data_IF_112421702762
#
_entry.id   IF_112421702762
#
_cell.length_a   1.000
_cell.length_b   1.000
_cell.length_c   1.000
_cell.angle_alpha   90.00
_cell.angle_beta   90.00
_cell.angle_gamma   90.00
#
_symmetry.space_group_name_H-M   'P 1'
#
loop_
_entity.id
_entity.type
_entity.pdbx_description
1 polymer ?
#
# COMPACT_ATOMS: atom_id res chain seq x y z
N UNK A 1 -5.10 19.27 -6.33
CA UNK A 1 -6.03 19.85 -7.28
C UNK A 1 -7.65 19.19 -7.80
N UNK A 2 -8.22 20.06 -7.74
CA UNK A 2 -9.43 20.15 -7.34
C UNK A 2 -10.16 18.86 -8.69
N UNK A 3 -11.16 17.90 -8.55
CA UNK A 3 -11.83 16.95 -9.27
C UNK A 3 -12.42 18.06 -10.81
N UNK A 4 -11.93 17.41 -11.81
CA UNK A 4 -12.68 18.22 -12.92
C UNK A 4 -14.10 18.03 -12.94
N UNK A 5 -15.00 18.76 -13.24
CA UNK A 5 -16.58 18.59 -13.73
C UNK A 5 -16.87 17.26 -14.25
N UNK A 6 -17.58 16.70 -13.77
CA UNK A 6 -17.87 15.19 -14.72
C UNK A 6 -18.91 15.43 -15.73
N UNK A 7 -19.90 16.32 -15.44
CA UNK A 7 -20.75 16.79 -16.87
C UNK A 7 -20.09 17.35 -17.87
N UNK A 8 -18.86 18.03 -18.05
CA UNK A 8 -18.28 18.69 -18.91
C UNK A 8 -17.27 17.93 -19.51
N UNK A 9 -16.61 16.91 -18.35
CA UNK A 9 -16.06 15.76 -19.14
C UNK A 9 -16.64 14.73 -19.78
N UNK A 10 -18.06 14.29 -19.59
CA UNK A 10 -18.25 13.67 -20.64
C UNK A 10 -19.17 14.35 -21.89
N UNK A 11 -19.36 15.70 -21.59
CA UNK A 11 -19.19 16.74 -23.24
C UNK A 11 -18.09 16.55 -23.82
N UNK A 12 -17.03 16.38 -23.42
CA UNK A 12 -16.10 16.63 -23.89
C UNK A 12 -15.63 15.44 -24.54
N UNK A 13 -15.89 14.17 -24.24
CA UNK A 13 -15.03 12.64 -24.35
C UNK A 13 -16.59 12.74 -25.57
N UNK A 14 -17.73 12.90 -25.57
CA UNK A 14 -18.54 12.59 -26.97
C UNK A 14 -17.93 13.76 -28.04
N UNK A 15 -17.90 14.98 -27.30
CA UNK A 15 -16.86 15.64 -28.74
C UNK A 15 -15.67 14.96 -29.33
N UNK A 16 -14.66 14.54 -28.68
CA UNK A 16 -13.53 13.97 -29.16
C UNK A 16 -13.98 12.44 -29.72
N UNK A 17 -15.28 11.80 -29.03
CA UNK A 17 -15.62 10.72 -29.93
C UNK A 17 -15.87 10.90 -31.52
N UNK A 18 -16.74 11.39 -31.63
CA UNK A 18 -17.40 11.98 -32.88
C UNK A 18 -16.56 12.38 -33.94
N UNK A 19 -14.83 13.04 -33.74
CA UNK A 19 -14.07 13.63 -34.24
C UNK A 19 -13.35 12.23 -34.78
N UNK A 20 -13.10 11.10 -33.43
CA UNK A 20 -12.13 10.47 -33.73
C UNK A 20 -13.30 9.05 -34.74
N UNK A 21 -14.50 9.07 -34.85
CA UNK A 21 -15.73 8.41 -35.74
C UNK A 21 -15.40 9.11 -37.15
N UNK A 22 -14.92 10.19 -37.67
CA UNK A 22 -14.97 11.15 -38.54
C UNK A 22 -16.02 11.46 -38.74
N UNK A 23 -16.72 11.65 -37.50
CA UNK A 23 -17.85 12.78 -37.32
C UNK A 23 -18.00 14.47 -36.72
N UNK A 24 -18.54 15.43 -37.70
CA UNK A 24 -18.82 16.68 -37.12
C UNK A 24 -19.07 16.73 -35.53
N UNK A 25 -17.99 17.48 -34.76
CA UNK A 25 -18.72 16.85 -33.15
C UNK A 25 -20.05 17.61 -32.76
N UNK A 26 -20.27 18.76 -33.30
CA UNK A 26 -21.77 19.45 -33.06
C UNK A 26 -22.58 18.77 -33.38
N UNK A 27 -23.37 18.19 -34.78
CA UNK A 27 -24.53 17.75 -35.21
C UNK A 27 -23.94 16.55 -35.47
N UNK A 28 -23.15 15.68 -35.54
CA UNK A 28 -23.14 13.93 -35.58
C UNK A 28 -22.93 13.89 -36.97
N UNK A 29 -22.95 14.28 -38.33
CA UNK A 29 -23.07 13.74 -39.44
C UNK A 29 -21.76 13.97 -39.69
N UNK A 30 -21.27 12.51 -40.88
CA UNK A 30 -20.21 12.26 -41.33
C UNK A 30 -19.58 13.98 -41.95
N UNK A 31 -18.31 13.61 -41.77
CA UNK A 31 -17.72 15.03 -42.63
C UNK A 31 -16.99 14.78 -43.74
N UNK A 32 -16.88 15.75 -44.47
CA UNK A 32 -15.83 15.82 -45.77
C UNK A 32 -14.66 15.02 -45.95
N UNK A 33 -14.07 14.45 -46.42
CA UNK A 33 -12.77 14.01 -46.98
C UNK A 33 -11.96 15.03 -46.80
N UNK A 34 -11.81 16.04 -46.94
CA UNK A 34 -10.77 16.82 -47.40
C UNK A 34 -10.68 17.65 -45.99
N UNK A 35 -11.71 17.45 -44.93
CA UNK A 35 -11.84 17.94 -43.78
C UNK A 35 -11.09 18.12 -42.98
N UNK A 36 -10.01 18.86 -41.95
CA UNK A 36 -9.13 19.28 -41.60
C UNK A 36 -9.47 18.14 -40.34
N UNK A 37 -10.10 17.75 -39.99
CA UNK A 37 -10.78 16.95 -38.38
C UNK A 37 -10.48 15.29 -38.72
N UNK A 38 -10.90 15.68 -40.08
CA UNK A 38 -10.68 13.98 -40.71
C UNK A 38 -9.65 13.53 -41.17
N UNK A 39 -8.34 13.87 -41.08
CA UNK A 39 -7.05 13.97 -40.96
C UNK A 39 -7.11 12.20 -40.55
N UNK A 40 -6.41 11.53 -41.09
CA UNK A 40 -5.91 10.15 -39.72
C UNK A 40 -5.30 10.58 -38.79
N UNK A 41 -4.19 11.80 -39.26
CA UNK A 41 -3.05 11.44 -37.81
C UNK A 41 -4.15 12.75 -36.77
N UNK A 42 -4.90 13.34 -37.16
CA UNK A 42 -6.04 14.12 -36.35
C UNK A 42 -7.16 12.71 -35.50
N UNK A 43 -7.94 12.12 -36.30
CA UNK A 43 -8.02 10.69 -35.84
C UNK A 43 -7.06 9.88 -34.83
N UNK A 44 -6.77 9.78 -35.18
CA UNK A 44 -5.80 8.80 -33.79
C UNK A 44 -5.46 9.74 -32.80
N UNK A 45 -4.96 11.06 -33.12
CA UNK A 45 -4.92 12.00 -32.04
C UNK A 45 -5.90 12.37 -30.97
N UNK A 46 -7.07 11.70 -31.28
CA UNK A 46 -8.62 12.03 -30.84
C UNK A 46 -8.84 10.86 -29.77
N UNK A 47 -8.42 9.72 -30.69
CA UNK A 47 -8.59 8.39 -30.00
C UNK A 47 -7.59 8.23 -28.95
N UNK A 48 -6.12 8.93 -28.73
CA UNK A 48 -5.35 8.88 -27.50
C UNK A 48 -5.87 9.94 -26.52
N UNK A 49 -6.27 10.79 -27.05
CA UNK A 49 -7.46 11.65 -25.95
C UNK A 49 -8.31 11.04 -25.31
N UNK A 50 -9.14 10.93 -26.30
CA UNK A 50 -10.47 10.08 -25.69
C UNK A 50 -10.12 8.66 -24.67
N UNK A 51 -8.95 7.81 -24.81
CA UNK A 51 -8.61 7.19 -23.58
C UNK A 51 -7.86 7.88 -22.65
N UNK A 52 -7.31 8.99 -22.72
CA UNK A 52 -6.96 9.83 -21.41
C UNK A 52 -8.29 10.31 -20.42
N UNK A 53 -9.17 11.05 -21.15
CA UNK A 53 -10.46 11.52 -20.62
C UNK A 53 -10.94 10.62 -20.19
N UNK A 54 -11.35 9.45 -20.68
CA UNK A 54 -11.92 8.23 -19.93
C UNK A 54 -11.54 7.34 -19.03
N UNK A 55 -9.93 7.65 -18.82
CA UNK A 55 -9.17 6.91 -17.62
C UNK A 55 -9.62 8.72 -16.34
N UNK A 56 -9.80 9.59 -16.84
CA UNK A 56 -10.06 10.34 -16.05
C UNK A 56 -11.57 10.46 -15.07
N UNK A 57 -12.24 10.28 -16.34
CA UNK A 57 -13.63 10.05 -15.76
C UNK A 57 -13.85 8.63 -14.60
N UNK A 58 -13.13 7.35 -15.14
CA UNK A 58 -13.07 6.41 -13.95
C UNK A 58 -12.43 6.32 -12.74
N UNK A 59 -11.60 7.63 -12.78
CA UNK A 59 -11.42 8.38 -11.47
C UNK A 59 -11.83 9.52 -10.99
N UNK A 60 -13.10 9.68 -11.27
CA UNK A 60 -14.39 10.45 -10.59
C UNK A 60 -13.98 11.57 -10.50
N UNK A 61 -13.19 12.35 -11.87
CA UNK A 61 -13.03 13.57 -12.77
C UNK A 61 -10.86 14.10 -12.01
N UNK A 62 -10.08 13.23 -11.58
CA UNK A 62 -9.06 13.25 -10.63
C UNK A 62 -8.16 12.77 -11.39
N UNK A 63 -7.09 14.17 -12.46
CA UNK A 63 -6.14 13.66 -12.89
C UNK A 63 -5.22 13.51 -12.36
N UNK A 64 -4.09 12.62 -12.80
CA UNK A 64 -2.73 11.78 -12.10
C UNK A 64 -3.45 11.10 -10.90
N UNK A 65 -4.71 10.84 -10.62
CA UNK A 65 -4.71 10.36 -9.38
C UNK A 65 -4.47 9.14 -9.17
N UNK A 66 -3.74 8.32 -8.17
CA UNK A 66 -3.80 6.78 -8.14
C UNK A 66 -4.95 6.08 -8.28
N UNK A 67 -5.15 5.08 -9.06
CA UNK A 67 -6.77 4.17 -9.16
C UNK A 67 -7.10 4.08 -7.96
N UNK A 68 -8.83 4.64 -7.62
CA UNK A 68 -9.12 4.19 -5.99
C UNK A 68 -8.59 2.62 -6.00
N UNK A 69 -8.02 2.48 -4.81
CA UNK A 69 -7.81 0.98 -4.37
C UNK A 69 -9.11 0.61 -4.45
N UNK A 70 -9.31 -0.45 -4.83
CA UNK A 70 -10.14 -1.87 -4.39
C UNK A 70 -10.41 -2.31 -3.05
N UNK A 71 -11.40 -1.90 -2.41
CA UNK A 71 -12.05 -2.05 -1.05
C UNK A 71 -11.18 -3.37 -0.66
N UNK A 72 -10.23 -3.40 0.08
CA UNK A 72 -9.90 -4.82 0.67
C UNK A 72 -10.45 -5.33 1.74
N UNK A 73 -10.52 -6.30 1.89
CA UNK A 73 -11.74 -7.13 3.25
C UNK A 73 -10.26 -7.31 4.15
N UNK A 74 -10.93 -6.69 5.17
CA UNK A 74 -10.16 -6.56 6.69
C UNK A 74 -8.99 -7.87 6.70
N UNK A 75 -8.54 -8.09 7.32
CA UNK A 75 -7.62 -8.93 8.16
C UNK A 75 -8.10 -10.37 8.32
N UNK A 76 -8.05 -11.24 8.09
CA UNK A 76 -8.69 -12.47 9.24
C UNK A 76 -8.19 -13.04 10.09
N UNK A 77 -8.47 -12.63 11.19
CA UNK A 77 -7.59 -12.76 12.61
C UNK A 77 -7.47 -14.16 13.00
N UNK A 78 -8.67 -15.22 12.64
CA UNK A 78 -8.48 -16.47 13.12
C UNK A 78 -7.12 -16.83 12.35
N UNK A 79 -6.92 -16.97 11.27
CA UNK A 79 -5.74 -17.48 10.88
C UNK A 79 -4.14 -17.41 11.72
N UNK A 80 -4.03 -16.58 13.19
CA UNK A 80 -3.38 -16.00 13.75
C UNK A 80 -3.25 -17.83 14.48
N UNK A 81 -4.25 -18.30 15.10
CA UNK A 81 -4.40 -19.75 15.39
C UNK A 81 -3.87 -20.86 14.79
N UNK A 82 -3.22 -20.81 13.49
CA UNK A 82 -2.55 -21.35 12.67
C UNK A 82 -0.90 -20.97 12.79
N UNK A 83 -0.77 -20.15 13.27
CA UNK A 83 0.69 -19.47 13.64
C UNK A 83 1.56 -20.63 13.99
N UNK A 84 2.88 -20.89 13.99
CA UNK A 84 3.76 -22.33 14.48
C UNK A 84 4.81 -20.94 14.58
N UNK A 85 5.90 -21.34 15.48
CA UNK A 85 7.12 -20.50 15.06
C UNK A 85 7.83 -21.98 14.79
N UNK A 86 8.99 -21.26 14.29
CA UNK A 86 9.70 -21.85 12.95
C UNK A 86 11.08 -21.96 13.44
N UNK A 87 11.71 -20.38 13.60
CA UNK A 87 13.07 -19.92 13.98
C UNK A 87 12.78 -18.60 14.31
N UNK A 88 14.12 -18.15 14.79
CA UNK A 88 14.01 -16.49 15.41
C UNK A 88 14.33 -15.90 14.01
N UNK A 89 13.22 -14.65 13.62
CA UNK A 89 13.31 -13.84 12.48
C UNK A 89 13.01 -12.73 13.12
N UNK A 90 13.06 -11.87 11.93
CA UNK A 90 12.26 -10.19 11.80
C UNK A 90 11.27 -10.21 11.74
N UNK A 91 10.78 -9.39 12.29
CA UNK A 91 8.76 -8.93 12.36
C UNK A 91 8.34 -9.09 10.96
N UNK A 92 8.90 -8.78 10.00
CA UNK A 92 9.01 -8.70 8.30
C UNK A 92 8.06 -9.98 8.14
N UNK A 93 9.39 -10.92 8.40
CA UNK A 93 9.54 -12.18 8.00
C UNK A 93 8.36 -13.49 8.52
N UNK A 94 7.78 -13.08 10.52
CA UNK A 94 6.71 -13.22 11.17
C UNK A 94 5.61 -12.99 10.31
N UNK A 95 5.56 -11.77 9.72
CA UNK A 95 3.99 -11.25 8.97
C UNK A 95 4.21 -11.76 7.67
N UNK A 96 5.12 -11.82 7.26
CA UNK A 96 5.15 -13.21 6.19
C UNK A 96 4.45 -14.59 5.79
N UNK A 97 4.97 -14.79 6.86
CA UNK A 97 5.00 -16.40 7.59
C UNK A 97 3.22 -16.28 7.56
N UNK A 98 2.45 -15.49 8.56
CA UNK A 98 1.46 -15.17 8.98
C UNK A 98 0.65 -15.41 7.76
N UNK A 99 0.54 -14.29 6.86
CA UNK A 99 0.07 -13.47 5.89
C UNK A 99 -0.11 -14.70 4.23
N UNK A 100 1.21 -15.82 4.30
CA UNK A 100 0.90 -16.77 3.28
C UNK A 100 -0.19 -17.48 2.80
N UNK A 101 -0.99 -18.03 3.82
CA UNK A 101 -2.12 -18.86 3.62
C UNK A 101 -3.28 -17.50 2.64
N UNK A 102 -2.82 -16.57 3.08
CA UNK A 102 -3.48 -15.21 2.26
C UNK A 102 -3.85 -14.85 0.85
N UNK A 103 -2.57 -15.79 0.50
CA UNK A 103 -1.89 -15.15 -1.10
C UNK A 103 -2.56 -15.73 -2.05
N UNK A 104 -2.80 -14.57 -3.02
CA UNK A 104 -3.75 -14.04 -4.34
C UNK A 104 -5.24 -13.89 -3.59
N UNK A 105 -6.07 -13.62 -2.35
CA UNK A 105 -6.69 -12.94 -1.74
C UNK A 105 -6.96 -11.45 -1.42
N UNK A 106 -7.71 -10.45 -1.49
CA UNK A 106 -7.28 -9.18 -1.59
C UNK A 106 -8.29 -8.35 -0.45
N UNK A 107 -7.05 -9.13 0.56
CA UNK A 107 -7.25 -8.65 2.75
C UNK A 107 -6.25 -7.74 2.49
N UNK A 108 -6.58 -6.45 3.68
CA UNK A 108 -5.90 -5.85 3.94
C UNK A 108 -4.57 -6.21 4.30
N UNK A 109 -3.06 -5.66 4.49
CA UNK A 109 -2.04 -6.61 4.63
C UNK A 109 -1.48 -6.16 6.13
N UNK A 110 -1.44 -6.74 6.96
CA UNK A 110 -0.05 -6.56 8.19
C UNK A 110 0.86 -5.87 7.96
N UNK A 111 1.66 -4.48 8.55
CA UNK A 111 2.84 -4.15 8.65
C UNK A 111 3.18 -4.37 9.30
N UNK A 112 4.88 -3.92 9.06
CA UNK A 112 5.83 -4.69 9.70
C UNK A 112 6.11 -3.12 11.03
N UNK A 113 5.72 -2.07 10.19
CA UNK A 113 5.77 -0.33 10.78
C UNK A 113 4.78 -0.47 11.56
N UNK A 114 3.38 -1.24 11.49
CA UNK A 114 2.37 -0.90 13.14
C UNK A 114 2.84 -1.50 13.73
N UNK A 115 3.58 -3.13 14.07
CA UNK A 115 4.08 -3.71 14.65
C UNK A 115 5.11 -3.00 15.46
N UNK A 116 5.98 -2.40 14.92
CA UNK A 116 7.16 -1.91 14.98
C UNK A 116 6.72 -0.60 16.05
N UNK A 117 5.93 0.44 15.81
CA UNK A 117 5.05 1.62 16.47
C UNK A 117 4.63 1.09 17.64
N UNK A 118 3.93 0.17 17.60
CA UNK A 118 2.66 -0.29 19.04
C UNK A 118 3.94 -0.70 19.67
N UNK A 119 5.36 -1.70 19.61
CA UNK A 119 6.28 -2.06 20.55
C UNK A 119 7.02 -1.10 20.83
N UNK A 120 7.39 0.34 20.16
CA UNK A 120 7.73 1.40 20.47
C UNK A 120 6.99 1.87 21.85
N UNK A 121 5.82 2.35 21.36
CA UNK A 121 4.82 3.10 22.31
C UNK A 121 4.35 2.00 23.85
N UNK A 122 4.89 0.76 23.60
CA UNK A 122 4.51 -0.27 24.47
C UNK A 122 5.58 -0.36 25.44
N UNK A 123 7.25 0.30 25.18
CA UNK A 123 8.49 0.21 25.57
C UNK A 123 9.36 -0.57 25.73
N UNK A 124 9.02 -1.33 24.60
CA UNK A 124 9.92 -2.42 24.37
C UNK A 124 11.19 -2.71 23.21
N UNK A 125 10.69 -1.53 22.61
CA UNK A 125 11.51 -0.77 21.24
C UNK A 125 12.00 0.79 21.43
N UNK A 126 13.06 0.85 21.06
CA UNK A 126 13.57 2.29 20.83
C UNK A 126 14.33 2.59 20.61
N UNK A 127 13.91 3.72 19.92
CA UNK A 127 15.00 4.70 18.51
C UNK A 127 16.42 5.16 19.45
N UNK A 128 17.93 4.60 19.15
CA UNK A 128 19.13 5.10 19.89
C UNK A 128 20.41 5.07 18.83
N UNK A 129 21.18 5.86 19.12
CA UNK A 129 22.67 5.70 18.37
C UNK A 129 22.99 4.62 18.70
N UNK A 130 23.69 3.44 17.64
CA UNK A 130 24.34 2.24 17.29
C UNK A 130 25.72 2.72 16.80
N UNK A 131 27.08 2.05 17.86
CA UNK A 131 27.98 2.16 17.37
C UNK A 131 28.46 1.54 16.43
N UNK A 132 27.65 0.32 16.56
CA UNK A 132 28.10 -1.03 15.27
C UNK A 132 28.25 -0.54 14.13
N UNK A 133 26.94 0.41 13.86
CA UNK A 133 26.21 0.74 12.13
C UNK A 133 26.29 2.23 12.49
N UNK A 134 27.12 2.59 13.12
CA UNK A 134 26.80 4.46 13.12
C UNK A 134 26.29 5.48 12.82
N UNK A 135 24.93 4.91 12.75
CA UNK A 135 23.45 5.49 12.77
C UNK A 135 22.71 5.43 14.09
N UNK A 136 21.55 6.42 13.98
CA UNK A 136 20.05 5.67 14.76
C UNK A 136 19.44 4.77 14.32
N UNK A 137 19.45 4.13 15.03
CA UNK A 137 18.31 2.45 14.71
C UNK A 137 17.09 2.11 15.81
N UNK A 138 16.48 1.44 15.00
CA UNK A 138 15.77 0.70 16.47
C UNK A 138 16.20 -0.01 17.34
N UNK A 139 16.67 -0.17 18.45
CA UNK A 139 16.70 -1.24 19.41
C UNK A 139 15.99 -2.02 20.03
N UNK A 140 16.34 -3.28 21.08
CA UNK A 140 15.22 -3.73 22.08
C UNK A 140 15.72 -2.65 23.05
N UNK A 141 14.65 -2.06 23.82
CA UNK A 141 14.71 -1.59 25.94
C UNK A 141 15.30 -2.93 26.46
N UNK A 142 15.60 -2.84 28.06
CA UNK A 142 15.49 -3.90 28.76
C UNK A 142 14.43 -4.72 28.60
N UNK A 143 13.27 -4.27 29.37
CA UNK A 143 11.63 -5.15 28.64
C UNK A 143 11.49 -5.61 27.14
N UNK A 144 12.43 -5.14 25.97
CA UNK A 144 12.31 -5.75 24.99
C UNK A 144 13.41 -7.03 24.45
N UNK A 145 14.33 -6.92 25.82
CA UNK A 145 15.37 -8.07 25.76
C UNK A 145 14.69 -9.11 26.50
N UNK A 146 14.26 -8.63 27.48
CA UNK A 146 13.43 -10.00 28.88
C UNK A 146 12.58 -10.33 27.72
N UNK A 147 11.66 -9.50 26.73
CA UNK A 147 10.78 -10.53 25.88
C UNK A 147 10.96 -11.59 25.00
N UNK A 148 12.55 -11.61 24.55
CA UNK A 148 13.30 -12.05 23.57
C UNK A 148 13.81 -11.51 22.12
N UNK A 149 13.23 -10.00 22.07
CA UNK A 149 13.85 -9.04 20.93
C UNK A 149 15.53 -9.02 20.79
N UNK A 150 16.09 -9.37 20.11
CA UNK A 150 17.56 -9.25 19.99
C UNK A 150 17.99 -8.17 18.68
N UNK A 151 19.15 -7.80 18.60
CA UNK A 151 19.74 -7.27 17.26
C UNK A 151 21.07 -8.03 16.83
N UNK A 152 20.51 -8.38 15.18
CA UNK A 152 22.20 -9.08 14.92
C UNK A 152 22.44 -8.14 13.74
N UNK A 153 23.96 -7.98 13.94
CA UNK A 153 24.67 -7.17 12.38
C UNK A 153 24.41 -7.78 11.39
N UNK A 154 23.99 -7.39 10.30
CA UNK A 154 23.56 -7.79 8.88
C UNK A 154 24.26 -6.89 8.06
N UNK A 155 25.08 -7.78 7.03
CA UNK A 155 25.80 -7.14 5.84
C UNK A 155 24.99 -7.50 3.92
N UNK A 156 24.93 -6.42 3.49
CA UNK A 156 24.53 -6.71 2.63
C UNK A 156 25.56 -5.18 1.61
N UNK A 157 25.87 -6.01 0.00
CA UNK A 157 26.93 -4.75 -0.93
C UNK A 157 26.25 -3.45 -0.30
N UNK A 158 27.53 -2.97 0.30
CA UNK A 158 27.63 -0.87 0.29
C UNK A 158 26.51 -0.44 1.40
N UNK A 159 26.16 -1.72 2.22
CA UNK A 159 25.32 -1.44 3.29
C UNK A 159 25.37 -2.22 4.53
N UNK A 160 25.73 -2.15 5.97
CA UNK A 160 25.57 -2.67 7.42
C UNK A 160 24.42 -2.44 8.24
N UNK A 161 24.05 -2.92 8.47
CA UNK A 161 22.78 -2.72 9.44
C UNK A 161 22.24 -3.80 10.31
N UNK A 162 21.90 -3.24 11.51
CA UNK A 162 21.33 -4.06 12.74
C UNK A 162 19.92 -4.29 12.13
N UNK A 163 19.83 -5.93 12.59
CA UNK A 163 18.53 -6.68 12.20
C UNK A 163 18.05 -6.95 13.48
N UNK A 164 16.90 -6.18 14.03
CA UNK A 164 15.52 -6.69 14.98
C UNK A 164 15.04 -8.45 15.25
N UNK A 165 15.41 -8.79 16.06
CA UNK A 165 15.44 -10.43 15.81
C UNK A 165 14.19 -10.92 17.18
N UNK A 166 13.51 -11.49 16.65
CA UNK A 166 12.28 -12.00 17.63
C UNK A 166 12.03 -13.58 17.95
N UNK A 167 13.10 -14.04 19.01
CA UNK A 167 12.80 -15.18 19.13
C UNK A 167 11.20 -15.90 19.51
N UNK A 168 11.54 -17.57 19.93
CA UNK A 168 9.93 -18.03 20.06
C UNK A 168 8.97 -16.92 21.02
N UNK A 169 9.15 -16.80 22.26
CA UNK A 169 8.34 -15.67 23.14
C UNK A 169 7.63 -14.64 22.76
N UNK A 170 8.92 -13.69 21.72
CA UNK A 170 8.63 -12.54 21.33
C UNK A 170 7.61 -12.64 20.39
N UNK A 171 7.88 -13.56 19.00
CA UNK A 171 6.80 -13.78 17.81
C UNK A 171 5.28 -14.33 18.39
N UNK A 172 5.23 -15.48 19.51
CA UNK A 172 4.07 -15.51 20.24
C UNK A 172 3.21 -14.66 20.89
N UNK A 173 4.29 -13.61 21.65
CA UNK A 173 3.77 -11.95 21.94
C UNK A 173 2.84 -11.39 21.09
N UNK A 174 4.01 -10.90 20.07
CA UNK A 174 3.18 -10.01 18.89
C UNK A 174 2.30 -10.86 18.27
N UNK A 175 2.14 -12.56 17.65
CA UNK A 175 0.86 -12.91 17.32
C UNK A 175 -0.13 -12.67 18.24
N UNK A 176 0.01 -12.42 19.44
CA UNK A 176 -1.12 -12.61 20.51
C UNK A 176 -2.05 -11.30 20.44
N UNK A 177 -1.09 -10.08 20.14
CA UNK A 177 -1.43 -8.89 20.33
C UNK A 177 -1.72 -7.56 19.09
N UNK A 178 -1.67 -8.94 17.80
CA UNK A 178 -1.28 -8.43 16.42
C UNK A 178 -3.19 -7.70 16.20
N UNK A 179 -4.41 -8.08 16.83
CA UNK A 179 -5.22 -7.40 16.52
C UNK A 179 -5.21 -6.40 17.17
N UNK A 180 -4.70 -6.44 18.38
CA UNK A 180 -4.85 -5.03 18.92
C UNK A 180 -3.89 -3.86 18.62
N UNK A 181 -2.45 -4.28 18.00
CA UNK A 181 -1.65 -3.75 17.36
C UNK A 181 -2.28 -2.63 16.07
N UNK A 182 -3.06 -3.94 15.73
CA UNK A 182 -3.72 -3.14 14.14
C UNK A 182 -4.91 -1.92 14.47
N UNK A 183 -5.63 -2.65 15.27
CA UNK A 183 -6.73 -1.48 16.05
C UNK A 183 -5.73 -0.16 16.78
N UNK A 184 -4.74 -0.36 16.98
CA UNK A 184 -4.17 0.75 17.40
C UNK A 184 -4.97 1.08 19.25
N UNK A 185 -5.03 0.06 19.91
CA UNK A 185 -5.47 -0.47 21.37
C UNK A 185 -3.95 -0.43 22.03
N UNK A 186 -4.08 0.06 23.19
CA UNK A 186 -2.28 0.43 23.94
C UNK A 186 -1.99 -1.29 24.65
N UNK A 187 -0.85 -1.70 25.06
CA UNK A 187 -1.24 -2.60 26.21
C UNK A 187 -2.18 -3.01 27.36
N UNK A 188 -2.57 -1.81 27.93
CA UNK A 188 -3.17 -1.24 29.34
C UNK A 188 -5.02 -1.75 28.95
N UNK A 189 -5.13 -1.27 27.61
CA UNK A 189 -6.64 -1.80 27.50
C UNK A 189 -7.07 -3.25 27.68
N UNK A 190 -6.29 -3.94 29.01
CA UNK A 190 -6.49 -5.65 28.75
C UNK A 190 -7.39 -5.66 30.31
N UNK A 191 -7.34 -4.33 31.29
CA UNK A 191 -7.64 -4.86 32.31
C UNK A 191 -9.07 -4.16 32.70
N UNK A 192 -10.02 -4.15 31.89
CA UNK A 192 -11.08 -3.73 32.35
C UNK A 192 -12.31 -4.52 31.80
#
# INVERSE_FOLDING_TARGET
MEPVDLAKLETAIKYVERIAEGNNPVNNLPMEEDAVLNNPNVIRCMYFVKGVLEEVRRNGGVIGGRKAKEPREPFPFEILEQFRYERDQSIMYVLKQIQAPLEGRKVKKLSAKTVTNWLKAAGYLTVAYSEEVGKETTLPTAKGKELGIYTEVRSVPGNTYLAVIYNQNAQEFVVRNLEKMVNGETEDDTEA
#
